data_IF_735556832864
#
_entry.id   IF_735556832864
#
_cell.length_a   1.000
_cell.length_b   1.000
_cell.length_c   1.000
_cell.angle_alpha   90.00
_cell.angle_beta   90.00
_cell.angle_gamma   90.00
#
_symmetry.space_group_name_H-M   'P 1'
#
loop_
_entity.id
_entity.type
_entity.pdbx_description
1 polymer ?
#
# COMPACT_ATOMS: atom_id res chain seq x y z
N UNK A 1 -16.57 14.76 -17.41
CA UNK A 1 -16.46 13.68 -16.28
C UNK A 1 -15.16 14.02 -16.23
N UNK A 2 -14.55 13.67 -15.11
CA UNK A 2 -13.08 13.64 -14.32
C UNK A 2 -12.75 12.27 -15.58
N UNK A 3 -11.57 11.72 -16.16
CA UNK A 3 -10.85 10.28 -16.28
C UNK A 3 -10.72 9.65 -15.08
N UNK A 4 -11.10 8.96 -15.17
CA UNK A 4 -11.21 7.72 -13.63
C UNK A 4 -9.74 6.89 -14.20
N UNK A 5 -9.21 7.57 -15.06
CA UNK A 5 -7.75 6.56 -15.32
C UNK A 5 -6.81 7.64 -15.61
N UNK A 6 -5.01 7.58 -14.81
CA UNK A 6 -3.73 8.03 -14.93
C UNK A 6 -3.21 7.41 -15.79
N UNK A 7 -1.72 7.92 -16.32
CA UNK A 7 -0.88 6.61 -17.11
C UNK A 7 0.10 7.81 -16.42
N UNK A 8 1.39 6.57 -15.93
CA UNK A 8 2.34 6.99 -15.43
C UNK A 8 3.22 6.31 -15.96
N UNK A 9 4.39 7.14 -16.27
CA UNK A 9 5.76 6.92 -17.17
C UNK A 9 6.86 6.78 -16.15
N UNK A 10 6.96 7.13 -14.89
CA UNK A 10 8.19 6.40 -14.41
C UNK A 10 8.76 7.71 -13.44
N UNK A 11 8.36 9.23 -13.73
CA UNK A 11 8.60 10.35 -13.18
C UNK A 11 7.49 11.01 -12.28
N UNK A 12 6.21 10.67 -12.77
CA UNK A 12 4.74 11.24 -12.26
C UNK A 12 4.74 10.86 -11.17
N UNK A 13 3.80 11.44 -10.19
CA UNK A 13 3.17 10.75 -8.98
C UNK A 13 2.33 11.64 -8.50
N UNK A 14 1.29 11.44 -8.08
CA UNK A 14 0.22 12.18 -7.30
C UNK A 14 0.55 11.89 -5.39
N UNK A 15 0.67 13.28 -5.13
CA UNK A 15 0.40 13.22 -3.54
C UNK A 15 -0.60 13.80 -2.87
N UNK A 16 -1.03 13.51 -1.98
CA UNK A 16 -2.12 14.68 -1.10
C UNK A 16 -1.29 14.40 0.31
N UNK A 17 -1.56 15.44 0.47
CA UNK A 17 -1.41 15.90 2.14
C UNK A 17 -2.66 16.09 3.00
N UNK A 18 -2.47 15.28 3.98
CA UNK A 18 -3.43 14.29 4.86
C UNK A 18 -4.08 15.36 5.90
N UNK A 19 -2.62 15.98 6.58
CA UNK A 19 -2.91 17.37 7.24
C UNK A 19 -3.49 18.50 7.17
N UNK A 20 -3.63 18.73 6.15
CA UNK A 20 -4.53 19.66 5.58
C UNK A 20 -6.15 19.71 6.60
N UNK A 21 -6.20 18.68 6.78
CA UNK A 21 -8.23 18.62 7.82
C UNK A 21 -7.53 18.79 8.83
N UNK A 22 -6.56 19.51 9.65
CA UNK A 22 -6.15 20.13 11.29
C UNK A 22 -4.69 20.49 11.49
N UNK A 23 -4.06 20.26 10.60
CA UNK A 23 -2.56 20.14 11.06
C UNK A 23 -2.03 18.92 11.54
N UNK A 24 -3.10 18.08 11.98
CA UNK A 24 -2.26 16.96 12.64
C UNK A 24 -2.28 15.26 11.15
N UNK A 25 -1.54 14.62 11.24
CA UNK A 25 -1.83 13.09 10.82
C UNK A 25 -3.06 12.58 10.89
N UNK A 26 -3.48 11.96 10.02
CA UNK A 26 -4.96 11.17 10.49
C UNK A 26 -4.25 10.01 11.00
N UNK A 27 -5.16 9.30 11.64
CA UNK A 27 -4.58 8.53 13.03
C UNK A 27 -5.94 7.42 12.53
N UNK A 28 -5.69 5.91 11.72
CA UNK A 28 -6.73 5.31 12.07
C UNK A 28 -6.31 3.60 12.56
N UNK A 29 -7.58 2.90 12.45
CA UNK A 29 -7.84 1.76 13.25
C UNK A 29 -7.93 0.53 12.00
N UNK A 30 -8.85 1.25 11.35
CA UNK A 30 -9.03 0.58 10.22
C UNK A 30 -8.93 1.61 9.38
N UNK A 31 -8.41 0.67 7.86
CA UNK A 31 -8.10 0.73 6.62
C UNK A 31 -8.41 0.10 5.44
N UNK A 32 -8.93 0.62 4.61
CA UNK A 32 -9.53 -0.26 2.93
C UNK A 32 -8.84 0.77 1.81
N UNK A 33 -8.09 0.26 1.17
CA UNK A 33 -7.65 0.75 -0.08
C UNK A 33 -8.00 -0.21 -1.38
N UNK A 34 -8.37 0.67 -2.26
CA UNK A 34 -8.40 -0.41 -3.60
C UNK A 34 -8.27 0.28 -4.79
N UNK A 35 -7.60 0.23 -5.36
CA UNK A 35 -7.41 0.27 -7.08
C UNK A 35 -6.98 -0.51 -7.86
N UNK A 36 -7.03 -0.05 -9.39
CA UNK A 36 -7.06 -1.22 -10.63
C UNK A 36 -5.57 -0.92 -10.79
N UNK A 37 -4.61 -1.83 -11.55
CA UNK A 37 -3.07 -1.23 -12.13
C UNK A 37 -3.11 -2.45 -13.29
N UNK A 38 -2.44 -1.62 -14.30
CA UNK A 38 -1.73 -1.98 -15.60
C UNK A 38 -0.75 -1.88 -15.80
N UNK A 39 0.42 -2.91 -15.79
CA UNK A 39 1.84 -2.73 -16.04
C UNK A 39 2.46 -3.82 -17.15
N UNK A 40 3.59 -3.13 -17.46
CA UNK A 40 4.32 -4.42 -17.87
C UNK A 40 6.05 -4.43 -17.40
N UNK A 41 6.17 -3.86 -16.77
CA UNK A 41 7.06 -3.14 -15.21
C UNK A 41 7.15 -4.57 -14.56
N UNK A 42 7.78 -5.02 -13.49
CA UNK A 42 7.83 -6.09 -13.23
C UNK A 42 7.83 -5.71 -11.51
N UNK A 43 8.19 -4.31 -11.27
CA UNK A 43 8.13 -3.30 -9.67
C UNK A 43 8.35 -1.72 -10.22
N UNK A 44 7.22 -1.32 -9.15
CA UNK A 44 6.90 -0.34 -9.38
C UNK A 44 5.93 0.14 -7.85
N UNK A 45 6.09 0.98 -7.60
CA UNK A 45 5.40 1.39 -6.25
C UNK A 45 3.68 2.11 -6.89
N UNK A 46 2.76 1.06 -6.03
CA UNK A 46 1.18 1.62 -6.47
C UNK A 46 0.75 2.71 -5.51
N UNK A 47 1.01 2.49 -3.96
CA UNK A 47 0.45 3.23 -3.08
C UNK A 47 1.30 3.47 -1.76
N UNK A 48 1.33 4.47 -1.23
CA UNK A 48 2.67 4.75 0.11
C UNK A 48 1.30 5.74 1.11
N UNK A 49 1.43 5.72 2.12
CA UNK A 49 0.90 6.25 3.18
C UNK A 49 1.59 6.11 4.44
N UNK A 50 2.51 7.25 5.01
CA UNK A 50 2.94 7.13 6.29
C UNK A 50 3.20 8.49 7.40
N UNK A 51 3.68 8.03 8.13
CA UNK A 51 4.07 9.13 9.37
C UNK A 51 4.83 9.18 10.06
N UNK A 52 6.27 9.40 10.16
CA UNK A 52 7.27 9.17 11.13
C UNK A 52 7.83 7.60 10.76
N UNK A 53 7.49 6.90 11.88
CA UNK A 53 8.01 5.20 11.75
C UNK A 53 6.10 4.80 10.87
N UNK A 54 5.78 5.15 11.53
CA UNK A 54 4.11 4.37 10.76
C UNK A 54 3.64 4.87 8.99
N UNK A 55 4.05 3.41 8.72
CA UNK A 55 3.73 3.48 7.34
C UNK A 55 2.82 2.17 6.58
N UNK A 56 2.47 2.44 5.66
CA UNK A 56 1.51 1.37 4.88
C UNK A 56 1.82 1.62 3.03
N UNK A 57 2.53 0.53 2.49
CA UNK A 57 3.50 0.58 1.31
C UNK A 57 2.84 -0.20 0.04
N UNK A 58 2.52 -0.26 -0.29
CA UNK A 58 1.87 -1.27 -1.62
C UNK A 58 2.20 -0.80 -2.80
N UNK A 59 3.40 -2.23 -2.99
CA UNK A 59 4.15 -2.01 -4.38
C UNK A 59 3.93 -3.53 -5.35
N UNK A 60 4.28 -3.21 -6.71
CA UNK A 60 4.72 -4.51 -7.19
C UNK A 60 6.44 -4.84 -7.22
N UNK A 61 6.26 -6.28 -6.82
CA UNK A 61 7.65 -6.98 -6.99
C UNK A 61 8.01 -7.81 -7.61
N UNK A 62 9.08 -8.24 -8.69
CA UNK A 62 9.09 -9.12 -9.44
C UNK A 62 7.98 -9.63 -9.86
N UNK A 63 7.03 -8.98 -10.40
CA UNK A 63 5.60 -9.18 -10.94
C UNK A 63 4.84 -9.71 -10.00
N UNK A 64 4.83 -9.88 -9.05
CA UNK A 64 3.75 -10.02 -7.83
C UNK A 64 3.02 -8.52 -7.13
N UNK A 65 2.45 -8.62 -5.97
CA UNK A 65 1.84 -7.86 -5.22
C UNK A 65 2.38 -7.81 -3.89
N UNK A 66 3.39 -7.22 -3.64
CA UNK A 66 4.43 -6.88 -1.60
C UNK A 66 3.42 -5.82 -1.21
N UNK A 67 2.86 -5.99 0.16
CA UNK A 67 2.58 -5.33 0.73
C UNK A 67 3.42 -5.08 2.31
N UNK A 68 4.25 -3.91 3.03
CA UNK A 68 4.44 -3.94 3.89
C UNK A 68 3.86 -2.85 4.66
N UNK A 69 3.80 -3.22 6.20
CA UNK A 69 3.13 -2.11 7.03
C UNK A 69 4.68 -2.01 8.28
N UNK A 70 3.99 -0.71 8.68
CA UNK A 70 5.17 -0.78 10.15
C UNK A 70 3.72 0.27 10.95
N UNK A 71 3.70 -0.18 12.37
CA UNK A 71 2.94 0.73 13.60
C UNK A 71 3.53 0.62 14.34
N UNK A 72 4.58 1.60 14.38
CA UNK A 72 5.96 1.52 15.57
C UNK A 72 6.63 0.37 15.96
N UNK A 73 5.62 -0.36 16.69
CA UNK A 73 6.02 -1.48 17.73
C UNK A 73 6.13 -2.95 16.85
N UNK A 74 5.83 -2.82 15.34
CA UNK A 74 5.41 -4.45 14.61
C UNK A 74 5.45 -3.85 12.96
N UNK A 75 6.29 -4.32 12.46
CA UNK A 75 6.80 -4.66 10.80
C UNK A 75 5.76 -5.36 10.20
N UNK A 76 5.26 -5.64 9.50
CA UNK A 76 4.28 -6.73 8.75
C UNK A 76 5.08 -6.48 7.19
N UNK A 77 5.07 -7.96 6.62
CA UNK A 77 4.95 -7.94 5.38
C UNK A 77 4.25 -9.36 4.64
N UNK A 78 3.81 -9.11 3.77
CA UNK A 78 2.89 -10.22 2.55
C UNK A 78 3.29 -9.73 1.10
N UNK A 79 3.10 -10.83 1.03
CA UNK A 79 3.57 -10.95 -0.90
C UNK A 79 2.64 -12.05 -1.49
N UNK A 80 1.65 -11.52 -2.53
CA UNK A 80 1.02 -12.21 -3.38
C UNK A 80 1.67 -12.43 -4.94
N UNK A 81 2.20 -13.59 -5.10
CA UNK A 81 2.62 -14.41 -5.91
C UNK A 81 2.89 -15.53 -6.48
N UNK A 82 1.98 -15.82 -6.87
CA UNK A 82 1.39 -17.49 -7.81
C UNK A 82 2.13 -17.87 -8.33
N UNK A 83 2.80 -19.14 -8.48
CA UNK A 83 3.98 -19.48 -9.06
C UNK A 83 3.96 -19.09 -11.20
N UNK A 84 2.60 -19.60 -11.13
CA UNK A 84 2.35 -19.77 -12.65
C UNK A 84 1.44 -18.02 -13.09
N UNK A 85 1.55 -16.73 -12.22
CA UNK A 85 0.64 -15.85 -12.76
C UNK A 85 1.54 -14.63 -12.23
N UNK A 86 1.50 -13.82 -13.33
CA UNK A 86 2.21 -12.25 -12.84
C UNK A 86 1.57 -11.29 -13.51
N UNK A 87 1.51 -10.18 -12.31
CA UNK A 87 0.52 -9.48 -12.63
C UNK A 87 1.19 -8.16 -13.59
N UNK A 88 2.29 -8.20 -13.84
CA UNK A 88 2.98 -7.34 -15.25
C UNK A 88 2.71 -7.64 -16.47
N UNK A 89 1.51 -8.69 -17.14
CA UNK A 89 1.14 -9.03 -18.14
C UNK A 89 0.62 -8.13 -18.79
N UNK A 90 0.33 -6.84 -18.50
CA UNK A 90 -0.37 -5.34 -19.60
C UNK A 90 -1.81 -5.96 -19.28
N UNK A 91 -2.18 -6.77 -18.46
CA UNK A 91 -3.78 -6.82 -18.31
C UNK A 91 -4.51 -6.22 -16.66
N UNK A 92 -5.49 -5.68 -16.47
CA UNK A 92 -5.67 -5.07 -15.63
C UNK A 92 -6.14 -6.08 -14.30
N UNK A 93 -5.55 -5.49 -13.06
CA UNK A 93 -5.42 -6.21 -12.07
C UNK A 93 -5.92 -5.69 -11.25
N UNK A 94 -7.33 -5.87 -10.17
CA UNK A 94 -7.97 -5.04 -9.10
C UNK A 94 -7.33 -5.66 -7.56
N UNK A 95 -6.33 -4.80 -7.02
CA UNK A 95 -5.89 -5.30 -5.90
C UNK A 95 -6.73 -4.24 -4.36
N UNK A 96 -6.81 -4.86 -3.59
CA UNK A 96 -7.94 -4.33 -2.39
C UNK A 96 -7.14 -4.90 -1.36
N UNK A 97 -6.86 -3.78 -0.43
CA UNK A 97 -5.90 -4.08 0.72
C UNK A 97 -6.87 -3.83 1.89
N UNK A 98 -7.28 -4.32 2.88
CA UNK A 98 -7.97 -3.96 4.16
C UNK A 98 -6.70 -4.22 5.43
N UNK A 99 -7.17 -3.34 5.89
CA UNK A 99 -5.98 -3.05 7.64
C UNK A 99 -6.99 -2.91 8.78
N UNK A 100 -7.26 -3.60 9.98
CA UNK A 100 -8.09 -3.66 10.93
C UNK A 100 -7.48 -3.89 12.32
N UNK A 101 -7.55 -2.99 13.39
CA UNK A 101 -6.72 -3.16 14.75
C UNK A 101 -8.04 -3.50 15.60
N UNK A 102 -7.79 -4.56 16.62
CA UNK A 102 -8.84 -4.78 16.86
C UNK A 102 -8.24 -4.99 18.34
N UNK A 103 -8.90 -4.00 19.49
CA UNK A 103 -8.36 -3.91 20.73
C UNK A 103 -9.27 -5.34 21.56
N UNK A 104 -8.17 -6.13 22.06
CA UNK A 104 -8.56 -7.07 22.84
C UNK A 104 -8.55 -6.80 24.53
N UNK A 105 -7.20 -5.97 25.27
CA UNK A 105 -7.33 -5.63 26.85
C UNK A 105 -6.62 -4.30 26.04
N UNK A 106 -6.58 -4.13 27.63
CA UNK A 106 -5.76 -2.08 27.05
C UNK A 106 -4.03 -2.34 27.22
N UNK A 107 -3.86 -3.53 27.38
CA UNK A 107 -2.58 -3.87 26.50
C UNK A 107 -1.92 -4.96 25.63
N UNK A 108 -2.96 -5.05 24.86
CA UNK A 108 -3.30 -6.12 23.89
C UNK A 108 -3.92 -5.47 22.53
N UNK A 109 -3.49 -5.69 21.62
CA UNK A 109 -4.27 -5.60 20.30
C UNK A 109 -3.85 -6.22 19.10
N UNK A 110 -4.92 -6.62 18.18
CA UNK A 110 -4.28 -7.25 17.16
C UNK A 110 -4.77 -6.79 16.25
N UNK A 111 -3.58 -6.78 15.22
CA UNK A 111 -3.60 -6.14 13.87
C UNK A 111 -3.65 -7.21 12.70
N UNK A 112 -5.39 -7.16 11.74
CA UNK A 112 -4.97 -7.96 10.78
C UNK A 112 -4.78 -7.02 9.67
N UNK A 113 -3.85 -7.96 8.61
CA UNK A 113 -3.83 -6.94 7.44
C UNK A 113 -4.12 -7.89 6.51
N UNK A 114 -4.72 -7.46 5.19
CA UNK A 114 -5.11 -8.42 3.89
C UNK A 114 -5.13 -8.11 3.04
N UNK A 115 -4.96 -8.60 1.82
CA UNK A 115 -4.87 -8.46 0.08
C UNK A 115 -5.28 -9.08 -0.47
N UNK A 116 -6.25 -8.86 -1.30
CA UNK A 116 -6.49 -9.38 -2.59
C UNK A 116 -6.33 -8.90 -3.95
N UNK A 117 -5.72 -9.66 -4.87
CA UNK A 117 -5.76 -9.40 -6.08
C UNK A 117 -6.92 -9.85 -6.86
N UNK A 118 -7.71 -9.26 -7.72
CA UNK A 118 -8.65 -10.00 -8.49
C UNK A 118 -9.90 -10.44 -8.39
N UNK A 119 -9.83 -10.75 -7.44
CA UNK A 119 -10.74 -11.62 -6.58
C UNK A 119 -10.23 -12.87 -6.05
N UNK A 120 -9.36 -13.33 -6.40
CA UNK A 120 -9.18 -15.05 -6.36
C UNK A 120 -7.61 -15.12 -5.66
N UNK A 121 -6.56 -13.91 -5.94
CA UNK A 121 -5.53 -14.24 -5.28
C UNK A 121 -5.71 -13.59 -3.75
N UNK A 122 -5.56 -14.28 -2.31
CA UNK A 122 -6.02 -13.31 -1.65
C UNK A 122 -4.81 -14.10 -0.88
N UNK A 123 -4.07 -12.83 0.46
CA UNK A 123 -3.13 -13.31 1.50
C UNK A 123 -3.51 -12.40 2.76
N UNK A 124 -3.19 -12.89 4.00
CA UNK A 124 -3.51 -12.54 4.99
C UNK A 124 -2.47 -12.44 5.80
N UNK A 125 -2.33 -11.37 6.94
CA UNK A 125 -0.91 -11.39 7.98
C UNK A 125 -1.54 -10.65 8.93
N UNK A 126 -1.14 -10.92 9.89
CA UNK A 126 -1.31 -10.62 11.37
C UNK A 126 -0.30 -10.44 12.20
N UNK A 127 -0.55 -9.30 13.33
CA UNK A 127 0.24 -9.48 14.41
C UNK A 127 -0.26 -8.96 16.01
N UNK A 128 0.18 -9.16 16.89
CA UNK A 128 -0.54 -9.36 18.10
C UNK A 128 0.68 -8.21 19.23
N UNK A 129 0.02 -7.38 19.81
CA UNK A 129 0.93 -6.82 20.50
C UNK A 129 0.25 -5.21 21.12
N UNK A 130 1.10 -4.45 21.53
CA UNK A 130 0.59 -2.75 21.90
C UNK A 130 0.81 -2.39 20.51
N UNK A 131 0.09 -2.17 19.42
CA UNK A 131 0.41 -1.58 17.99
C UNK A 131 -0.58 -0.06 18.16
N UNK A 132 0.13 0.78 18.09
CA UNK A 132 -0.34 2.38 17.71
C UNK A 132 -0.96 2.13 16.19
N UNK A 133 -1.86 2.58 16.65
CA UNK A 133 -2.82 2.90 15.48
C UNK A 133 -2.00 3.52 13.84
N UNK A 134 -2.20 3.83 12.72
CA UNK A 134 -1.48 3.66 11.64
C UNK A 134 -1.56 5.57 11.41
N UNK A 135 -0.71 5.74 11.53
CA UNK A 135 -0.72 7.79 11.52
C UNK A 135 0.09 7.76 10.02
N UNK A 136 -0.64 8.87 9.43
CA UNK A 136 -0.53 9.48 8.04
C UNK A 136 -0.61 10.97 7.73
N UNK A 137 0.25 11.13 7.65
CA UNK A 137 0.02 12.63 6.66
C UNK A 137 0.34 13.21 5.66
N UNK A 138 0.59 12.10 4.65
CA UNK A 138 0.80 12.40 3.33
C UNK A 138 0.63 10.98 2.46
N UNK A 139 -0.07 10.96 1.62
CA UNK A 139 -0.57 9.89 0.26
C UNK A 139 0.41 9.79 -0.61
N UNK A 140 1.12 8.59 -1.51
CA UNK A 140 1.20 9.05 -2.61
C UNK A 140 0.95 7.95 -3.06
N UNK A 141 0.50 8.22 -4.86
CA UNK A 141 -0.02 6.92 -5.68
C UNK A 141 1.23 7.18 -6.59
N UNK A 142 1.44 5.74 -7.04
CA UNK A 142 2.59 5.66 -8.77
C UNK A 142 3.87 5.79 -8.45
N UNK A 143 4.20 6.58 -7.71
CA UNK A 143 5.63 7.23 -7.34
C UNK A 143 5.66 8.44 -6.30
N UNK A 144 6.94 8.50 -5.64
CA UNK A 144 7.28 9.52 -4.95
C UNK A 144 8.54 10.22 -5.21
N UNK A 145 9.06 11.59 -5.15
CA UNK A 145 10.44 12.06 -5.34
C UNK A 145 11.42 11.25 -4.89
N UNK A 146 11.35 10.37 -4.00
CA UNK A 146 12.46 9.40 -3.81
C UNK A 146 12.30 8.03 -3.43
N UNK A 147 11.34 6.92 -4.20
CA UNK A 147 10.75 5.67 -3.65
C UNK A 147 11.62 4.91 -2.64
N UNK A 148 13.09 5.02 -3.24
CA UNK A 148 14.01 4.05 -2.22
C UNK A 148 14.02 4.87 -0.89
N UNK A 149 13.59 5.88 -0.75
CA UNK A 149 13.75 6.16 0.62
C UNK A 149 12.33 6.42 1.31
N UNK A 150 11.17 5.56 0.73
CA UNK A 150 10.03 5.81 1.80
C UNK A 150 10.52 4.47 2.45
N UNK A 151 10.13 4.56 3.84
CA UNK A 151 10.07 3.80 4.88
C UNK A 151 9.63 2.34 4.61
N UNK A 152 10.07 1.13 4.59
CA UNK A 152 9.68 0.03 4.11
C UNK A 152 9.56 0.16 2.72
N UNK A 153 9.94 0.85 1.94
CA UNK A 153 10.13 0.26 0.44
C UNK A 153 10.87 -0.70 0.20
N UNK A 154 10.84 -1.65 -1.24
CA UNK A 154 11.86 -3.45 -1.29
C UNK A 154 12.41 -2.74 -2.94
N UNK A 155 11.75 -1.54 -3.44
CA UNK A 155 11.76 -1.30 -4.39
C UNK A 155 12.41 0.09 -4.43
N UNK A 156 12.67 0.84 -6.09
CA UNK A 156 13.38 1.72 -6.12
C UNK A 156 12.64 2.68 -7.19
N UNK A 157 11.58 2.17 -8.15
CA UNK A 157 11.37 2.58 -9.21
C UNK A 157 10.17 3.40 -8.68
N UNK A 158 9.56 4.28 -9.15
CA UNK A 158 8.23 4.89 -9.31
C UNK A 158 7.39 4.06 -11.03
N UNK A 159 5.93 3.73 -10.75
CA UNK A 159 5.20 3.24 -11.62
C UNK A 159 5.03 3.19 -12.65
N UNK A 160 5.02 2.70 -13.76
CA UNK A 160 5.07 2.79 -14.71
C UNK A 160 3.88 1.82 -15.65
N UNK A 161 2.89 2.55 -15.93
CA UNK A 161 1.33 1.39 -16.22
C UNK A 161 0.40 2.66 -16.33
N UNK A 162 -0.92 2.01 -16.16
CA UNK A 162 -1.69 3.16 -15.80
C UNK A 162 -2.70 2.91 -14.21
N UNK A 163 -3.20 3.66 -13.68
CA UNK A 163 -3.29 3.49 -12.32
C UNK A 163 -5.25 3.69 -12.73
N UNK A 164 -6.34 3.12 -12.24
CA UNK A 164 -7.98 3.82 -12.07
C UNK A 164 -8.53 2.98 -10.91
N UNK A 165 -9.96 3.97 -10.21
CA UNK A 165 -10.55 3.59 -9.16
C UNK A 165 -10.78 2.23 -9.62
#
# INVERSE_FOLDING_TARGET
KAPSEATFRGSEYLSYDLSRTGGEPIVSTQDSISLNFKTRQPSGLLFYTGDGLDYLNLALKDGGVTLTMNLGNGRLEMQIKPNKVRFDDNQWHKVTVHRKVQEISAVTSFCRLSAVVDGVYTEHSHTAGTFTMLSSSRVYVGGSQNTHALPGSRIHNNFVGCLRK
#
